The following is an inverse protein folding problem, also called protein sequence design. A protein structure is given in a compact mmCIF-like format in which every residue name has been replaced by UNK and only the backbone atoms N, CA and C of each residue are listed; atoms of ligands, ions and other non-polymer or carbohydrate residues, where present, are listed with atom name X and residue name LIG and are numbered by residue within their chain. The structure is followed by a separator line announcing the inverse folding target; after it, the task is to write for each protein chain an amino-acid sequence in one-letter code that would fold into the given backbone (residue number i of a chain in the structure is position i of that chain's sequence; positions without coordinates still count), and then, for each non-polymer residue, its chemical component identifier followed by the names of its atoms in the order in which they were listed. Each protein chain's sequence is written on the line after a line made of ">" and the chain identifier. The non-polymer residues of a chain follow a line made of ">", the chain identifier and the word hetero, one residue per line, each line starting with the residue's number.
data_IF_323323385049
#
_entry.id   IF_323323385049
#
_cell.length_a   1.000
_cell.length_b   1.000
_cell.length_c   1.000
_cell.angle_alpha   90.00
_cell.angle_beta   90.00
_cell.angle_gamma   90.00
#
_symmetry.space_group_name_H-M   'P 1'
#
loop_
_entity.id
_entity.type
_entity.pdbx_description
1 polymer ?
#
# COMPACT_ATOMS: atom_id res chain seq x y z
N UNK A 1 30.53 46.66 9.81
CA UNK A 1 29.27 45.91 9.96
C UNK A 1 29.59 45.35 8.28
N UNK A 2 29.71 44.61 7.63
CA UNK A 2 29.43 44.24 6.34
C UNK A 2 30.14 42.80 5.78
N UNK A 3 30.75 42.00 6.67
CA UNK A 3 31.18 40.85 6.59
C UNK A 3 30.84 39.51 6.97
N UNK A 4 29.64 39.51 7.75
CA UNK A 4 28.68 38.22 8.26
C UNK A 4 27.90 37.24 7.48
N UNK A 5 27.27 38.19 6.18
CA UNK A 5 26.01 37.66 5.25
C UNK A 5 26.68 36.89 4.17
N UNK A 6 27.80 36.66 3.70
CA UNK A 6 28.32 35.70 2.55
C UNK A 6 28.83 34.35 2.83
N UNK A 7 28.97 34.27 4.42
CA UNK A 7 29.77 32.74 4.98
C UNK A 7 28.52 31.92 5.24
N UNK A 8 26.78 32.43 5.21
CA UNK A 8 26.06 31.58 5.44
C UNK A 8 25.18 31.21 4.04
N UNK A 9 25.19 31.59 3.19
CA UNK A 9 24.95 31.43 1.72
C UNK A 9 26.43 30.10 0.79
N UNK A 10 27.11 30.51 1.08
CA UNK A 10 28.16 29.43 0.80
C UNK A 10 28.24 28.46 1.36
N UNK A 11 27.57 27.76 2.63
CA UNK A 11 27.31 26.76 3.36
C UNK A 11 26.22 26.01 2.86
N UNK A 12 25.32 27.07 2.05
CA UNK A 12 24.02 26.38 1.88
C UNK A 12 24.47 25.87 0.63
N UNK A 13 25.36 26.35 -0.35
CA UNK A 13 25.68 25.97 -1.77
C UNK A 13 26.21 24.51 -1.46
N UNK A 14 27.17 24.84 -0.60
CA UNK A 14 27.95 23.19 -0.87
C UNK A 14 26.41 21.72 -0.84
N UNK A 15 25.80 21.94 0.00
CA UNK A 15 24.51 20.65 -0.31
C UNK A 15 24.08 20.29 -1.61
N UNK A 16 23.33 21.97 -1.89
CA UNK A 16 22.96 21.86 -3.09
C UNK A 16 23.69 21.50 -4.33
N UNK A 17 24.89 22.35 -4.45
CA UNK A 17 25.89 21.46 -5.18
C UNK A 17 26.03 19.79 -5.17
N UNK A 18 27.11 19.60 -3.71
CA UNK A 18 26.30 18.20 -3.63
C UNK A 18 25.79 17.58 -3.93
N UNK A 19 24.40 17.76 -3.48
CA UNK A 19 23.23 16.79 -4.26
C UNK A 19 22.84 17.07 -5.88
N UNK A 20 23.18 17.98 -6.85
CA UNK A 20 23.33 18.03 -8.13
C UNK A 20 24.54 17.20 -8.52
N UNK A 21 25.99 17.35 -8.07
CA UNK A 21 26.71 16.15 -8.31
C UNK A 21 25.97 14.74 -8.29
N UNK A 22 25.41 14.61 -6.98
CA UNK A 22 24.92 12.97 -7.36
C UNK A 22 24.02 12.78 -7.91
N UNK A 23 22.82 13.54 -7.92
CA UNK A 23 21.99 13.37 -8.79
C UNK A 23 22.19 13.54 -10.22
N UNK A 24 23.36 13.94 -11.14
CA UNK A 24 24.53 13.82 -12.15
C UNK A 24 24.97 12.41 -12.39
N UNK A 25 25.86 12.31 -11.52
CA UNK A 25 26.69 10.99 -11.41
C UNK A 25 25.58 9.57 -11.15
N UNK A 26 24.21 10.39 -10.41
CA UNK A 26 23.08 9.11 -10.63
C UNK A 26 22.53 8.83 -12.10
N UNK A 27 21.97 9.89 -12.72
CA UNK A 27 21.82 10.15 -14.11
C UNK A 27 22.97 9.34 -14.91
N UNK A 28 24.02 9.55 -15.08
CA UNK A 28 25.23 9.01 -15.60
C UNK A 28 25.60 7.37 -15.34
N UNK A 29 25.52 7.19 -13.89
CA UNK A 29 25.70 5.81 -13.96
C UNK A 29 24.54 4.81 -13.91
N UNK A 30 22.74 5.46 -14.26
CA UNK A 30 22.34 4.11 -14.62
C UNK A 30 21.29 5.31 -15.89
N UNK A 31 22.47 5.48 -17.32
CA UNK A 31 21.79 6.20 -18.59
C UNK A 31 20.43 5.59 -19.24
N UNK A 32 20.48 3.82 -18.87
CA UNK A 32 19.02 2.81 -19.58
C UNK A 32 18.07 3.61 -18.63
N UNK A 33 18.37 3.89 -17.11
CA UNK A 33 16.85 4.32 -16.47
C UNK A 33 16.61 5.44 -17.12
N UNK A 34 17.08 6.78 -17.80
CA UNK A 34 16.72 8.07 -18.10
C UNK A 34 16.20 7.77 -19.13
N UNK A 35 16.21 6.91 -20.08
CA UNK A 35 15.19 6.42 -21.49
C UNK A 35 14.83 5.47 -21.22
N UNK A 36 14.45 5.22 -19.72
CA UNK A 36 13.00 3.59 -19.93
C UNK A 36 13.68 2.39 -20.23
N UNK A 37 14.85 2.00 -20.16
CA UNK A 37 15.09 1.19 -20.77
C UNK A 37 15.82 0.77 -22.14
N UNK A 38 15.78 2.00 -22.65
CA UNK A 38 16.35 2.22 -24.09
C UNK A 38 14.90 2.04 -24.44
N UNK A 39 14.03 2.67 -24.33
CA UNK A 39 12.58 3.00 -24.89
C UNK A 39 11.71 1.74 -24.51
N UNK A 40 12.10 0.65 -23.76
CA UNK A 40 11.08 -0.15 -23.63
C UNK A 40 10.39 -0.45 -21.98
N UNK A 41 10.47 0.32 -21.45
CA UNK A 41 9.57 1.10 -21.04
C UNK A 41 9.00 1.79 -21.43
N UNK A 42 7.38 2.08 -21.62
CA UNK A 42 6.05 2.45 -21.99
C UNK A 42 5.14 2.64 -21.16
N UNK A 43 4.91 3.94 -20.50
CA UNK A 43 3.65 4.34 -19.69
C UNK A 43 2.79 4.57 -20.01
N UNK A 44 1.61 3.46 -19.24
CA UNK A 44 0.22 2.66 -19.75
C UNK A 44 -0.94 3.78 -19.43
N UNK A 45 -1.88 4.68 -20.16
CA UNK A 45 -2.54 5.29 -19.40
C UNK A 45 -3.82 4.43 -19.08
N UNK A 46 -4.31 4.79 -18.17
CA UNK A 46 -5.49 4.08 -17.56
C UNK A 46 -6.66 4.80 -17.86
N UNK A 47 -7.83 4.29 -18.06
CA UNK A 47 -9.27 4.89 -18.10
C UNK A 47 -9.34 5.70 -17.43
N UNK A 48 -10.44 7.11 -17.29
CA UNK A 48 -10.15 7.58 -15.96
C UNK A 48 -11.22 6.91 -14.80
N UNK A 49 -11.82 5.99 -15.18
CA UNK A 49 -12.96 4.51 -14.46
C UNK A 49 -11.34 4.21 -12.93
N UNK A 50 -10.84 3.98 -13.61
CA UNK A 50 -10.25 3.43 -12.19
C UNK A 50 -9.54 4.34 -11.58
N UNK A 51 -9.47 6.05 -11.47
CA UNK A 51 -9.23 7.08 -10.51
C UNK A 51 -10.65 7.03 -9.86
N UNK A 52 -11.70 7.02 -10.57
CA UNK A 52 -13.41 7.42 -10.30
C UNK A 52 -13.47 6.29 -8.76
N UNK A 53 -13.39 5.25 -9.26
CA UNK A 53 -13.94 3.88 -8.62
C UNK A 53 -12.64 3.75 -7.03
N UNK A 54 -11.37 4.26 -7.37
CA UNK A 54 -10.45 4.34 -6.57
C UNK A 54 -10.61 5.36 -5.34
N UNK A 55 -11.36 6.36 -5.85
CA UNK A 55 -11.47 7.41 -5.37
C UNK A 55 -12.84 7.32 -4.32
N UNK A 56 -13.92 6.62 -4.53
CA UNK A 56 -14.88 6.03 -4.52
C UNK A 56 -14.69 5.11 -3.08
N UNK A 57 -13.93 3.98 -3.27
CA UNK A 57 -13.57 3.01 -2.52
C UNK A 57 -12.88 4.09 -1.35
N UNK A 58 -11.69 4.82 -1.27
CA UNK A 58 -10.59 5.34 -0.45
C UNK A 58 -11.89 6.33 0.51
N UNK A 59 -12.83 6.77 0.09
CA UNK A 59 -13.59 7.88 0.59
C UNK A 59 -14.80 6.73 1.57
N UNK A 60 -14.80 5.81 1.51
CA UNK A 60 -15.36 4.63 2.47
C UNK A 60 -14.42 3.17 2.48
N UNK A 61 -13.74 3.12 2.64
CA UNK A 61 -12.73 2.06 2.90
C UNK A 61 -13.18 0.79 3.22
N UNK A 62 -13.33 -0.18 2.44
CA UNK A 62 -13.67 -1.67 2.97
C UNK A 62 -13.59 -2.94 1.91
N UNK A 63 -13.34 -4.23 2.09
CA UNK A 63 -12.89 -4.86 1.78
C UNK A 63 -13.49 -5.43 0.37
N UNK A 64 -12.92 -5.35 -0.83
CA UNK A 64 -13.03 -5.31 -2.21
C UNK A 64 -13.11 -6.47 -2.77
N UNK A 65 -14.06 -7.14 -3.48
CA UNK A 65 -13.86 -8.27 -4.42
C UNK A 65 -13.85 -8.06 -5.76
N UNK A 66 -13.37 -8.62 -6.65
CA UNK A 66 -13.08 -8.23 -7.99
C UNK A 66 -13.47 -9.22 -8.75
N UNK A 67 -14.28 -8.39 -10.10
CA UNK A 67 -15.00 -9.22 -10.85
C UNK A 67 -14.31 -9.31 -12.48
N UNK A 68 -13.84 -9.98 -13.15
CA UNK A 68 -13.87 -11.34 -12.98
C UNK A 68 -12.79 -12.10 -12.21
N UNK A 69 -12.92 -13.82 -11.53
CA UNK A 69 -12.06 -14.04 -10.60
C UNK A 69 -10.78 -14.07 -11.58
N UNK A 70 -10.22 -14.05 -10.65
CA UNK A 70 -8.23 -14.79 -10.70
C UNK A 70 -7.91 -13.33 -10.48
N UNK A 71 -6.24 -13.62 -10.50
CA UNK A 71 -5.54 -11.99 -10.48
C UNK A 71 -4.54 -11.45 -11.17
N UNK A 72 -4.53 -12.31 -12.62
CA UNK A 72 -4.33 -12.13 -14.17
C UNK A 72 -5.31 -11.21 -15.01
N UNK A 73 -4.85 -10.11 -15.69
CA UNK A 73 -6.11 -9.53 -16.54
C UNK A 73 -5.31 -9.70 -18.27
N UNK A 74 -6.21 -8.86 -18.84
CA UNK A 74 -6.22 -8.82 -20.10
C UNK A 74 -7.22 -7.81 -20.76
N UNK A 75 -6.79 -6.39 -20.53
CA UNK A 75 -7.63 -5.21 -21.03
C UNK A 75 -7.31 -4.61 -22.33
N UNK A 76 -8.36 -4.21 -23.52
CA UNK A 76 -8.02 -3.82 -24.13
C UNK A 76 -6.91 -2.45 -24.68
N UNK A 77 -6.40 -1.85 -23.05
CA UNK A 77 -5.68 -0.95 -23.10
C UNK A 77 -4.34 -0.90 -22.55
N UNK A 78 -4.02 -2.55 -22.06
CA UNK A 78 -2.19 -3.11 -21.43
C UNK A 78 -1.96 -3.93 -22.47
N UNK A 79 -2.57 -3.81 -23.54
CA UNK A 79 -1.48 -4.55 -24.84
C UNK A 79 -1.75 -5.63 -24.88
N UNK A 80 -0.76 -6.95 -25.45
CA UNK A 80 -1.14 -8.11 -25.56
C UNK A 80 -0.89 -9.08 -24.36
N UNK A 81 -0.05 -8.25 -23.88
CA UNK A 81 0.23 -9.28 -22.33
C UNK A 81 -0.99 -9.57 -21.12
N UNK A 82 -0.76 -10.11 -20.31
CA UNK A 82 -1.65 -10.28 -19.39
C UNK A 82 -0.59 -9.48 -18.48
N UNK A 83 -1.74 -9.06 -17.35
CA UNK A 83 -1.31 -8.41 -16.42
C UNK A 83 -1.65 -8.18 -14.74
N UNK A 84 -0.70 -7.98 -14.17
CA UNK A 84 -1.80 -8.48 -12.35
C UNK A 84 -2.45 -7.39 -12.70
N UNK A 85 -3.93 -7.67 -11.81
CA UNK A 85 -4.82 -7.00 -11.35
C UNK A 85 -4.19 -5.88 -10.76
N UNK A 86 -4.78 -4.46 -11.42
CA UNK A 86 -4.06 -3.46 -11.33
C UNK A 86 -4.98 -2.81 -10.21
N UNK A 87 -6.17 -3.05 -9.61
CA UNK A 87 -7.12 -2.97 -8.34
C UNK A 87 -6.29 -2.67 -7.27
N UNK A 88 -6.10 -3.64 -6.51
CA UNK A 88 -5.26 -3.23 -5.46
C UNK A 88 -3.77 -2.96 -5.19
N UNK A 89 -3.41 -2.14 -6.14
CA UNK A 89 -2.22 -0.99 -6.10
C UNK A 89 -3.26 0.58 -6.13
N UNK A 90 -4.65 0.69 -7.07
CA UNK A 90 -5.18 1.59 -6.72
C UNK A 90 -5.75 2.20 -5.56
N UNK A 91 -6.43 1.17 -4.37
CA UNK A 91 -7.13 1.72 -3.50
C UNK A 91 -6.36 1.01 -2.29
N UNK A 92 -6.54 1.86 -1.24
CA UNK A 92 -6.35 1.64 0.37
C UNK A 92 -7.02 0.24 0.78
N UNK A 93 -8.33 0.46 0.41
CA UNK A 93 -8.84 -0.99 1.05
C UNK A 93 -8.11 -2.19 0.59
N UNK A 94 -8.37 -3.55 1.36
CA UNK A 94 -7.93 -4.73 1.00
C UNK A 94 -8.36 -5.25 -0.18
N UNK A 95 -8.15 -5.57 -1.08
CA UNK A 95 -8.36 -6.19 -2.15
C UNK A 95 -8.22 -7.87 -2.35
N UNK A 96 -9.30 -8.62 -2.08
CA UNK A 96 -9.70 -9.97 -1.41
C UNK A 96 -9.21 -10.82 -3.23
N UNK A 97 -7.85 -11.06 -2.51
CA UNK A 97 -7.33 -11.85 -4.15
C UNK A 97 -6.94 -13.43 -3.33
N UNK A 98 -7.02 -14.46 -4.23
CA UNK A 98 -7.22 -15.77 -3.93
C UNK A 98 -5.43 -15.90 -3.92
N UNK A 99 -4.64 -15.30 -4.86
CA UNK A 99 -3.42 -15.99 -5.19
C UNK A 99 -3.85 -17.18 -6.19
N UNK A 100 -4.90 -17.81 -6.51
CA UNK A 100 -4.36 -18.47 -7.24
C UNK A 100 -3.83 -18.57 -8.37
N UNK A 101 -3.22 -19.59 -9.08
CA UNK A 101 -2.11 -19.78 -10.89
C UNK A 101 -2.46 -20.78 -11.46
N UNK A 102 -3.28 -20.53 -12.59
CA UNK A 102 -3.52 -21.62 -12.99
C UNK A 102 -2.44 -22.04 -14.43
N UNK A 103 -1.50 -22.76 -14.24
CA UNK A 103 -0.86 -23.39 -14.69
C UNK A 103 -0.93 -24.67 -15.83
N UNK A 104 -0.98 -24.42 -17.08
CA UNK A 104 -1.42 -25.22 -18.12
C UNK A 104 -2.26 -26.42 -17.75
N UNK A 105 -3.74 -25.26 -16.94
CA UNK A 105 -5.17 -26.05 -16.65
C UNK A 105 -5.36 -26.64 -15.51
N UNK A 106 -3.80 -26.69 -14.45
CA UNK A 106 -4.08 -27.23 -13.05
C UNK A 106 -3.79 -25.68 -12.39
N UNK A 107 -4.47 -25.76 -11.37
CA UNK A 107 -4.70 -24.62 -10.12
C UNK A 107 -3.69 -25.18 -9.11
N UNK A 108 -2.83 -24.46 -8.93
CA UNK A 108 -2.07 -24.04 -7.79
C UNK A 108 -2.57 -22.90 -6.58
N UNK A 109 -3.47 -23.41 -5.45
CA UNK A 109 -4.14 -22.57 -4.64
C UNK A 109 -2.81 -21.34 -3.74
N UNK A 110 -3.44 -20.60 -3.63
CA UNK A 110 -2.68 -19.52 -3.35
C UNK A 110 -3.09 -19.38 -1.81
N UNK A 111 -2.06 -18.48 -0.88
CA UNK A 111 -2.35 -19.13 0.64
C UNK A 111 -3.76 -17.60 1.06
N UNK A 112 -4.40 -17.32 0.06
CA UNK A 112 -5.82 -16.27 0.34
C UNK A 112 -6.74 -17.12 0.68
N UNK A 113 -6.72 -18.00 1.65
CA UNK A 113 -8.03 -18.92 2.01
C UNK A 113 -9.45 -18.24 2.22
N UNK A 114 -9.39 -17.03 2.62
CA UNK A 114 -10.24 -16.00 2.98
C UNK A 114 -11.48 -15.71 1.63
N UNK A 115 -10.15 -15.25 0.59
CA UNK A 115 -10.34 -14.52 -0.36
C UNK A 115 -11.25 -15.57 -1.32
N UNK A 116 -10.39 -16.46 -1.26
CA UNK A 116 -10.66 -17.49 -1.94
C UNK A 116 -12.69 -18.46 -1.78
N UNK A 117 -12.75 -18.34 -0.27
CA UNK A 117 -14.51 -18.79 -0.06
C UNK A 117 -15.08 -17.21 -0.17
N UNK A 118 -14.75 -16.63 -0.30
CA UNK A 118 -15.12 -15.09 -0.90
C UNK A 118 -15.94 -14.89 -2.27
N UNK A 119 -14.36 -15.65 -2.95
CA UNK A 119 -14.91 -15.56 -4.44
C UNK A 119 -15.76 -17.02 -4.82
N UNK A 120 -15.64 -17.79 -4.78
CA UNK A 120 -16.58 -18.97 -4.37
C UNK A 120 -17.82 -18.74 -4.13
N UNK A 121 -17.86 -18.22 -3.34
CA UNK A 121 -19.55 -17.26 -2.68
C UNK A 121 -19.67 -16.06 -3.61
N UNK A 122 -19.15 -15.33 -4.23
CA UNK A 122 -19.57 -14.17 -5.27
C UNK A 122 -20.18 -15.19 -6.56
N UNK A 123 -19.02 -15.93 -6.54
CA UNK A 123 -19.54 -16.65 -7.95
C UNK A 123 -20.97 -17.58 -8.19
N UNK A 124 -21.03 -17.90 -6.84
CA UNK A 124 -22.22 -18.81 -6.72
C UNK A 124 -23.57 -17.95 -7.00
N UNK A 125 -23.39 -16.37 -7.02
CA UNK A 125 -24.48 -15.68 -7.15
C UNK A 125 -25.38 -15.58 -5.90
N UNK A 126 -24.91 -15.03 -5.00
CA UNK A 126 -26.05 -15.42 -3.37
C UNK A 126 -26.57 -14.24 -3.20
N UNK A 127 -27.88 -13.81 -2.59
CA UNK A 127 -27.92 -12.61 -2.00
C UNK A 127 -26.61 -11.76 -1.49
N UNK A 128 -26.35 -10.29 -1.11
CA UNK A 128 -25.80 -9.12 -1.07
C UNK A 128 -25.47 -9.49 -0.25
N UNK A 129 -26.74 -9.21 0.87
CA UNK A 129 -26.28 -9.69 2.68
C UNK A 129 -25.13 -10.71 3.15
N UNK A 130 -25.48 -11.98 2.09
CA UNK A 130 -24.25 -12.54 2.55
C UNK A 130 -22.79 -12.41 2.44
N UNK A 131 -22.47 -11.98 1.03
CA UNK A 131 -21.30 -11.05 1.07
C UNK A 131 -21.10 -9.97 2.12
N UNK A 132 -21.83 -8.95 2.57
CA UNK A 132 -21.95 -8.52 3.83
C UNK A 132 -21.40 -8.90 4.57
N UNK A 133 -21.72 -10.51 5.56
CA UNK A 133 -21.76 -10.92 6.19
C UNK A 133 -20.29 -11.83 6.40
N UNK A 134 -19.99 -11.73 5.11
CA UNK A 134 -18.34 -12.54 4.59
C UNK A 134 -17.04 -11.26 4.92
N UNK A 135 -18.07 -10.05 5.03
CA UNK A 135 -16.90 -9.03 5.36
C UNK A 135 -16.31 -8.19 3.92
N UNK A 136 -17.47 -8.46 2.94
CA UNK A 136 -17.03 -7.51 1.50
C UNK A 136 -18.08 -6.15 1.81
N UNK A 137 -16.96 -4.98 1.65
CA UNK A 137 -17.85 -3.64 1.57
C UNK A 137 -18.33 -3.28 -0.06
N UNK A 138 -17.56 -3.65 -1.18
CA UNK A 138 -17.39 -3.27 -1.96
C UNK A 138 -17.15 -4.36 -3.01
N UNK A 139 -17.75 -4.33 -4.15
CA UNK A 139 -17.54 -5.55 -5.44
C UNK A 139 -16.98 -4.58 -6.63
N UNK A 140 -16.23 -4.73 -7.25
CA UNK A 140 -15.51 -4.18 -8.54
C UNK A 140 -16.07 -5.04 -9.89
N UNK A 141 -16.42 -4.82 -10.89
CA UNK A 141 -16.71 -5.30 -12.09
C UNK A 141 -15.65 -4.76 -12.95
N UNK A 142 -14.56 -5.42 -13.68
CA UNK A 142 -14.10 -4.90 -14.82
C UNK A 142 -14.44 -5.58 -16.05
N UNK A 143 -15.14 -5.09 -16.99
CA UNK A 143 -15.89 -5.40 -17.61
C UNK A 143 -15.03 -5.53 -18.76
N UNK A 144 -13.83 -4.70 -19.48
CA UNK A 144 -12.72 -4.85 -20.39
C UNK A 144 -11.85 -6.25 -19.92
N UNK A 145 -11.84 -7.15 -18.97
CA UNK A 145 -11.19 -8.58 -18.87
C UNK A 145 -12.34 -9.33 -18.95
N UNK A 146 -11.14 -10.42 -19.84
CA UNK A 146 -12.05 -11.94 -19.91
C UNK A 146 -11.85 -12.41 -18.58
N UNK A 147 -12.82 -13.76 -17.97
CA UNK A 147 -12.78 -14.07 -17.07
C UNK A 147 -13.61 -15.11 -16.45
N UNK A 148 -13.60 -15.58 -15.26
CA UNK A 148 -14.97 -16.24 -14.70
C UNK A 148 -15.66 -15.25 -14.05
N UNK A 149 -17.07 -14.85 -14.62
CA UNK A 149 -17.98 -14.29 -13.67
C UNK A 149 -19.60 -15.12 -13.02
N UNK A 150 -19.02 -16.65 -13.41
CA UNK A 150 -20.00 -17.57 -12.61
C UNK A 150 -21.19 -17.33 -12.96
N UNK A 151 -21.88 -17.23 -11.52
CA UNK A 151 -23.38 -16.36 -11.65
C UNK A 151 -23.67 -15.06 -10.63
N UNK A 152 -22.76 -14.68 -10.75
CA UNK A 152 -22.69 -13.27 -9.43
C UNK A 152 -23.43 -12.48 -10.29
N UNK A 153 -23.94 -12.23 -11.41
CA UNK A 153 -25.01 -11.29 -11.74
C UNK A 153 -26.09 -11.59 -10.93
N UNK A 154 -26.41 -12.48 -10.81
CA UNK A 154 -28.11 -12.67 -9.71
C UNK A 154 -27.70 -11.66 -8.93
N UNK A 155 -26.45 -11.77 -8.02
CA UNK A 155 -26.39 -10.81 -6.98
C UNK A 155 -26.20 -9.32 -7.63
N UNK A 156 -25.73 -8.87 -8.70
CA UNK A 156 -25.26 -7.77 -9.21
C UNK A 156 -26.69 -6.96 -9.72
N UNK A 157 -27.46 -7.79 -10.16
CA UNK A 157 -28.77 -7.48 -10.82
C UNK A 157 -29.29 -6.75 -9.36
N UNK A 158 -28.96 -7.01 -8.24
CA UNK A 158 -30.23 -6.88 -7.00
C UNK A 158 -29.53 -5.28 -6.42
N UNK A 159 -28.27 -4.99 -7.07
CA UNK A 159 -27.88 -4.30 -6.67
C UNK A 159 -27.41 -2.56 -7.60
N UNK A 160 -27.80 -1.37 -7.29
CA UNK A 160 -27.54 0.06 -7.56
C UNK A 160 -26.08 0.10 -8.11
N UNK A 161 -25.53 0.36 -9.09
CA UNK A 161 -23.89 0.59 -9.36
C UNK A 161 -23.88 2.01 -8.87
N UNK A 162 -23.13 2.07 -7.79
CA UNK A 162 -22.42 3.58 -7.34
C UNK A 162 -21.45 3.86 -8.52
N UNK A 163 -21.18 3.69 -9.03
CA UNK A 163 -20.25 3.90 -10.38
C UNK A 163 -20.46 3.20 -11.55
N UNK A 164 -20.47 3.82 -12.47
CA UNK A 164 -20.41 2.91 -13.82
C UNK A 164 -20.01 3.04 -15.32
N UNK A 165 -18.75 2.68 -15.79
CA UNK A 165 -18.27 3.22 -17.46
C UNK A 165 -18.91 1.89 -18.23
N UNK A 166 -17.96 1.86 -19.45
CA UNK A 166 -17.49 0.72 -19.98
C UNK A 166 -16.28 0.12 -19.96
N UNK A 167 -15.80 0.52 -18.77
CA UNK A 167 -14.74 -0.69 -18.88
C UNK A 167 -14.81 -1.12 -16.72
N UNK A 168 -15.36 -0.53 -16.61
CA UNK A 168 -15.73 -0.60 -14.82
C UNK A 168 -17.11 -0.31 -14.42
N UNK A 169 -17.37 -1.07 -13.35
CA UNK A 169 -18.53 -0.86 -12.60
C UNK A 169 -18.11 -1.52 -11.03
N UNK A 170 -18.77 -0.24 -9.92
CA UNK A 170 -18.52 -0.60 -8.66
C UNK A 170 -20.20 -0.57 -7.92
N UNK A 171 -20.08 -1.59 -6.81
CA UNK A 171 -21.49 -1.97 -6.42
C UNK A 171 -21.20 -1.64 -4.49
N UNK A 172 -21.64 -1.31 -3.89
CA UNK A 172 -21.86 -1.48 -2.31
C UNK A 172 -22.58 -2.44 -2.07
N UNK A 173 -22.20 -3.21 -1.06
CA UNK A 173 -22.62 -4.55 -0.29
C UNK A 173 -23.27 -4.38 0.78
N UNK A 174 -22.60 -3.52 1.11
CA UNK A 174 -23.26 -3.11 2.65
C UNK A 174 -22.05 -2.39 3.47
N UNK A 175 -22.88 -1.82 4.96
CA UNK A 175 -22.14 -0.44 5.28
C UNK A 175 -21.49 -1.38 7.05
N UNK A 176 -20.61 -0.62 6.96
CA UNK A 176 -19.99 -0.91 8.73
C UNK A 176 -19.40 -2.59 9.14
N UNK A 177 -18.37 -3.43 8.57
CA UNK A 177 -17.93 -3.79 9.62
C UNK A 177 -17.47 -3.33 10.79
N UNK A 178 -17.29 -2.51 11.58
CA UNK A 178 -16.77 -1.42 12.31
C UNK A 178 -16.39 -2.17 13.51
N UNK A 179 -16.77 -2.94 14.16
CA UNK A 179 -16.70 -3.57 15.33
C UNK A 179 -15.73 -4.18 15.74
N UNK A 180 -14.98 -5.27 14.77
CA UNK A 180 -14.01 -5.79 14.96
C UNK A 180 -12.63 -5.45 14.51
N UNK A 181 -12.77 -4.60 13.46
CA UNK A 181 -11.79 -3.63 12.72
C UNK A 181 -11.20 -2.83 14.03
N UNK A 182 -12.27 -1.91 14.51
CA UNK A 182 -12.11 -0.76 15.43
C UNK A 182 -11.26 -1.62 16.72
N UNK A 183 -11.60 -2.89 17.16
CA UNK A 183 -10.80 -3.15 18.51
C UNK A 183 -9.67 -3.11 18.05
N UNK A 184 -9.44 -4.10 17.06
CA UNK A 184 -8.23 -4.68 16.37
C UNK A 184 -7.19 -3.44 16.32
N UNK A 185 -7.44 -2.25 15.98
CA UNK A 185 -6.73 -1.28 15.50
C UNK A 185 -6.32 -1.01 16.85
N UNK A 186 -7.20 -0.75 18.02
CA UNK A 186 -7.08 0.16 19.31
C UNK A 186 -6.10 -1.00 19.93
N UNK A 187 -5.88 -2.15 19.76
CA UNK A 187 -5.35 -2.95 20.26
C UNK A 187 -3.88 -2.88 19.81
N UNK A 188 -3.92 -2.69 18.31
CA UNK A 188 -2.34 -2.50 18.08
C UNK A 188 -2.12 -0.88 18.28
N UNK A 189 -2.86 0.17 18.16
CA UNK A 189 -1.98 0.77 19.02
C UNK A 189 -1.91 1.37 20.34
N UNK A 190 -2.40 0.37 20.95
CA UNK A 190 -2.22 -0.02 22.33
C UNK A 190 -0.78 -0.30 23.08
N UNK A 191 -0.35 -1.30 21.66
CA UNK A 191 0.41 -2.19 21.59
C UNK A 191 1.62 -1.28 21.04
N UNK A 192 2.17 -0.50 20.32
CA UNK A 192 2.79 0.41 19.80
C UNK A 192 3.20 1.51 21.01
N UNK A 193 2.13 1.92 21.38
CA UNK A 193 1.92 3.08 22.63
C UNK A 193 3.13 2.24 23.55
N UNK A 194 2.80 1.13 24.31
CA UNK A 194 3.23 0.20 25.47
C UNK A 194 5.19 0.06 24.85
N UNK A 195 4.96 -0.23 23.94
CA UNK A 195 6.57 -0.55 23.07
C UNK A 195 7.20 0.72 23.06
N UNK A 196 6.76 2.14 22.59
CA UNK A 196 7.16 3.32 22.88
C UNK A 196 7.89 3.85 23.92
N UNK A 197 6.56 3.41 24.63
CA UNK A 197 6.78 3.81 26.37
C UNK A 197 8.04 3.34 26.84
N UNK A 198 8.51 2.12 26.63
CA UNK A 198 9.66 1.19 26.84
C UNK A 198 10.93 1.65 26.68
N UNK A 199 10.87 1.79 25.40
CA UNK A 199 12.00 2.85 24.45
C UNK A 199 11.99 3.89 25.40
N UNK A 200 11.68 4.80 25.48
CA UNK A 200 11.75 6.26 26.03
C UNK A 200 12.24 5.94 27.50
N UNK A 201 11.38 5.01 28.43
CA UNK A 201 11.80 4.68 29.28
C UNK A 201 13.67 3.88 29.46
N UNK A 202 13.94 2.97 28.51
CA UNK A 202 16.05 2.40 28.39
C UNK A 202 16.26 3.59 27.90
N UNK A 203 15.72 4.15 27.08
CA UNK A 203 16.82 5.26 26.77
C UNK A 203 17.17 6.32 27.62
N UNK A 204 15.72 6.90 28.44
CA UNK A 204 16.19 7.58 29.54
C UNK A 204 16.97 6.98 30.68
N UNK A 205 17.25 5.97 30.60
CA UNK A 205 17.89 4.73 32.02
C UNK A 205 19.05 5.13 31.47
N UNK A 206 19.21 4.53 29.79
CA UNK A 206 20.78 4.65 29.51
C UNK A 206 21.50 6.23 29.55
N UNK A 207 20.61 7.03 29.30
CA UNK A 207 21.19 8.93 29.47
C UNK A 207 22.04 8.88 30.85
N UNK A 208 20.61 8.50 31.88
CA UNK A 208 21.23 8.58 33.40
C UNK A 208 21.95 7.63 33.86
N UNK A 209 22.55 6.52 33.38
CA UNK A 209 23.34 5.89 33.80
C UNK A 209 25.14 6.38 33.03
N UNK A 210 24.67 6.80 31.86
CA UNK A 210 26.12 7.79 31.08
C UNK A 210 26.27 9.06 31.51
N UNK A 211 25.05 9.79 32.18
CA UNK A 211 25.54 11.24 32.70
C UNK A 211 25.92 10.80 34.45
N UNK A 212 25.80 9.67 35.09
CA UNK A 212 26.53 9.43 36.81
C UNK A 212 27.75 9.19 36.63
N UNK A 213 27.97 8.05 35.22
CA UNK A 213 29.46 7.97 35.38
C UNK A 213 30.03 9.06 34.40
N UNK A 214 29.91 10.11 34.09
CA UNK A 214 30.87 11.18 33.62
C UNK A 214 31.07 12.08 34.93
N UNK A 215 30.07 12.31 35.28
CA UNK A 215 30.27 12.78 36.54
C UNK A 215 31.19 12.55 38.24
N UNK A 216 30.83 10.88 37.58
CA UNK A 216 32.14 10.15 38.95
C UNK A 216 33.36 10.14 38.75
N UNK A 217 33.82 10.16 37.27
CA UNK A 217 34.82 9.79 36.59
C UNK A 217 35.67 11.79 36.83
N UNK A 218 35.07 12.84 37.14
CA UNK A 218 35.38 14.27 37.15
C UNK A 218 36.34 14.15 38.05
N UNK A 219 36.23 13.16 39.69
CA UNK A 219 36.84 13.34 40.49
C UNK A 219 38.22 12.68 41.32
N UNK A 220 38.49 11.93 39.64
CA UNK A 220 39.94 11.45 39.59
C UNK A 220 41.10 12.37 38.77
N UNK A 221 41.18 13.46 39.18
CA UNK A 221 42.89 14.06 39.22
C UNK A 221 43.59 13.74 39.99
N UNK A 222 44.63 12.56 38.90
CA UNK A 222 46.09 12.22 39.94
C UNK A 222 46.47 14.05 39.93
N UNK A 223 46.86 13.85 41.40
CA UNK A 223 47.81 14.55 42.35
C UNK A 223 49.13 14.03 42.28
N UNK A 224 49.91 14.85 40.96
CA UNK A 224 51.22 14.41 40.53
C UNK A 224 51.61 15.48 41.59
N UNK A 225 52.14 14.98 42.37
CA UNK A 225 53.91 15.38 43.47
C UNK A 225 54.07 16.81 43.71
N UNK A 226 54.31 17.30 44.92
CA UNK A 226 55.42 17.62 45.31
C UNK A 226 55.84 17.87 46.17
N UNK A 227 57.20 17.13 46.83
CA UNK A 227 57.49 16.78 48.12
C UNK A 227 58.75 15.97 47.99
#
# INVERSE_FOLDING_TARGET
>A
MRRWAVVTLARWWRPAVAALVCCVALVLAVPDLAWGVWGRVAPVHYPSGWAAVAAAIDREPGPVVVLPAGTMRRFSWSGSAPVLDPLPRWVRADVLTTGDLVISGVTVPGDGTHARAVQELLLAGPDPAALARAGVGWVVVESDSAGEMGAAARTLDRLTPTYRDCDLALYRIGGQADGVAAARLRATMLAHWAWLCLLLVGGAGMAGCWLRRHLTRGDERPLIATG
#
